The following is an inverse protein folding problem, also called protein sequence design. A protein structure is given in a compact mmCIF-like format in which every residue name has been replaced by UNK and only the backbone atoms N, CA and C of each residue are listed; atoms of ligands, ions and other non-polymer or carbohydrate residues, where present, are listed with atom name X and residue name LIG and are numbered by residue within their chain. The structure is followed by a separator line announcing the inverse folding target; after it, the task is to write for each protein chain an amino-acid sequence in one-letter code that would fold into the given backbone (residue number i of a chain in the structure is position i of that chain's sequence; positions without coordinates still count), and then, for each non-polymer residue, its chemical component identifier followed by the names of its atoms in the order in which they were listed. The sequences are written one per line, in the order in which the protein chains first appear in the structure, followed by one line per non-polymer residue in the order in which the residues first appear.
data_IF_805371368616
#
_entry.id   IF_805371368616
#
_cell.length_a   1.000
_cell.length_b   1.000
_cell.length_c   1.000
_cell.angle_alpha   90.00
_cell.angle_beta   90.00
_cell.angle_gamma   90.00
#
_symmetry.space_group_name_H-M   'P 1'
#
loop_
_entity.id
_entity.type
_entity.pdbx_description
1 polymer ?
#
# COMPACT_ATOMS: atom_id res chain seq x y z
N UNK A 1 -10.38 -24.41 -55.94
CA UNK A 1 -9.33 -22.77 -55.52
C UNK A 1 -9.21 -22.51 -54.32
N UNK A 2 -8.07 -23.25 -53.67
CA UNK A 2 -7.96 -23.34 -52.00
C UNK A 2 -8.54 -21.73 -51.12
N UNK A 3 -9.05 -21.44 -50.47
CA UNK A 3 -9.26 -20.78 -49.37
C UNK A 3 -8.41 -21.70 -47.85
N UNK A 4 -7.25 -21.09 -47.96
CA UNK A 4 -6.49 -22.01 -47.22
C UNK A 4 -4.73 -21.21 -46.39
N UNK A 5 -5.26 -20.05 -46.83
CA UNK A 5 -3.97 -18.95 -46.73
C UNK A 5 -4.11 -18.25 -45.66
N UNK A 6 -5.68 -17.78 -44.94
CA UNK A 6 -5.21 -16.47 -44.28
C UNK A 6 -5.72 -17.12 -42.97
N UNK A 7 -5.78 -18.35 -42.46
CA UNK A 7 -5.90 -19.01 -41.03
C UNK A 7 -4.56 -18.71 -40.13
N UNK A 8 -3.11 -19.06 -41.08
CA UNK A 8 -1.92 -19.61 -40.53
C UNK A 8 -1.01 -18.14 -39.84
N UNK A 9 -1.33 -16.79 -41.20
CA UNK A 9 -0.81 -15.69 -40.54
C UNK A 9 -1.47 -14.81 -39.34
N UNK A 10 -2.53 -15.45 -39.30
CA UNK A 10 -3.38 -14.54 -38.04
C UNK A 10 -2.99 -15.67 -36.70
N UNK A 11 -2.73 -16.43 -36.80
CA UNK A 11 -2.25 -17.34 -35.59
C UNK A 11 -0.42 -16.98 -35.83
N UNK A 12 0.43 -16.94 -36.08
CA UNK A 12 1.52 -15.89 -36.32
C UNK A 12 1.43 -15.05 -35.72
N UNK A 13 0.85 -14.09 -36.58
CA UNK A 13 0.26 -12.64 -35.48
C UNK A 13 0.13 -12.75 -34.00
N UNK A 14 -0.70 -13.52 -34.06
CA UNK A 14 -1.64 -13.66 -32.47
C UNK A 14 -0.06 -14.35 -31.60
N UNK A 15 0.41 -15.10 -32.26
CA UNK A 15 1.76 -15.93 -31.25
C UNK A 15 2.64 -14.61 -31.41
N UNK A 16 3.04 -13.95 -32.00
CA UNK A 16 4.23 -12.62 -32.36
C UNK A 16 3.29 -11.49 -30.62
N UNK A 17 2.82 -11.27 -31.09
CA UNK A 17 1.90 -11.04 -30.30
C UNK A 17 2.15 -11.03 -28.59
N UNK A 18 1.52 -12.33 -28.41
CA UNK A 18 1.15 -12.45 -27.15
C UNK A 18 2.88 -12.93 -26.35
N UNK A 19 3.72 -13.47 -27.45
CA UNK A 19 5.22 -13.28 -26.81
C UNK A 19 5.82 -11.76 -26.65
N UNK A 20 5.57 -10.68 -27.04
CA UNK A 20 5.63 -9.71 -26.91
C UNK A 20 4.84 -8.93 -25.38
N UNK A 21 3.67 -9.20 -25.55
CA UNK A 21 2.88 -9.21 -24.14
C UNK A 21 3.54 -10.17 -22.91
N UNK A 22 3.82 -11.41 -23.31
CA UNK A 22 4.57 -12.04 -22.45
C UNK A 22 6.07 -11.61 -21.81
N UNK A 23 6.59 -11.55 -23.17
CA UNK A 23 7.74 -10.35 -22.44
C UNK A 23 8.14 -8.90 -21.50
N UNK A 24 6.94 -8.19 -21.53
CA UNK A 24 6.66 -7.20 -20.82
C UNK A 24 6.08 -7.63 -19.31
N UNK A 25 5.10 -8.49 -19.60
CA UNK A 25 5.02 -9.16 -17.74
C UNK A 25 6.07 -9.85 -17.34
N UNK A 26 6.67 -10.99 -18.04
CA UNK A 26 7.59 -10.70 -17.13
C UNK A 26 8.69 -10.10 -16.45
N UNK A 27 9.36 -9.33 -17.40
CA UNK A 27 9.95 -7.88 -16.67
C UNK A 27 9.47 -7.50 -15.49
N UNK A 28 8.03 -6.70 -15.97
CA UNK A 28 7.63 -6.58 -14.67
C UNK A 28 7.12 -7.06 -13.50
N UNK A 29 7.04 -8.57 -13.78
CA UNK A 29 6.32 -9.74 -12.97
C UNK A 29 7.60 -9.65 -11.81
N UNK A 30 9.00 -9.63 -12.69
CA UNK A 30 10.51 -9.60 -12.05
C UNK A 30 10.38 -8.69 -10.91
N UNK A 31 10.14 -7.71 -11.11
CA UNK A 31 10.64 -6.36 -10.53
C UNK A 31 9.37 -6.17 -9.09
N UNK A 32 8.06 -6.80 -9.52
CA UNK A 32 6.63 -6.32 -8.31
C UNK A 32 6.82 -7.54 -7.78
N UNK A 33 7.06 -8.44 -8.04
CA UNK A 33 6.87 -9.92 -7.45
C UNK A 33 7.35 -9.57 -5.59
N UNK A 34 8.16 -9.17 -5.52
CA UNK A 34 8.59 -8.97 -4.04
C UNK A 34 7.94 -8.19 -3.08
N UNK A 35 7.36 -6.66 -3.79
CA UNK A 35 6.27 -6.03 -3.07
C UNK A 35 5.18 -6.86 -2.63
N UNK A 36 4.56 -7.50 -4.13
CA UNK A 36 3.69 -8.07 -3.78
C UNK A 36 3.38 -8.82 -2.74
N UNK A 37 4.19 -9.68 -2.69
CA UNK A 37 4.72 -10.80 -1.51
C UNK A 37 4.71 -9.73 -0.04
N UNK A 38 5.04 -8.84 0.14
CA UNK A 38 4.94 -7.78 0.98
C UNK A 38 3.77 -7.19 1.19
N UNK A 39 3.44 -6.77 0.37
CA UNK A 39 1.81 -6.48 0.73
C UNK A 39 0.91 -7.43 1.15
N UNK A 40 0.77 -8.57 0.93
CA UNK A 40 -0.17 -9.63 0.94
C UNK A 40 0.78 -10.08 2.42
N UNK A 41 1.86 -9.66 2.79
CA UNK A 41 2.22 -10.39 4.17
C UNK A 41 1.69 -9.42 5.09
N UNK A 42 1.68 -7.98 4.89
CA UNK A 42 0.84 -7.01 5.63
C UNK A 42 -0.66 -7.62 5.64
N UNK A 43 -1.38 -8.04 4.70
CA UNK A 43 -2.64 -7.79 4.99
C UNK A 43 -3.11 -8.98 6.30
N UNK A 44 -3.42 -8.33 7.24
CA UNK A 44 -3.81 -9.24 8.60
C UNK A 44 -4.43 -10.54 8.38
N UNK A 45 -5.25 -10.82 6.88
CA UNK A 45 -6.10 -11.85 7.04
C UNK A 45 -5.56 -12.75 6.11
N UNK A 46 -3.92 -12.57 5.72
CA UNK A 46 -2.79 -13.74 5.25
C UNK A 46 -1.68 -14.16 5.62
N UNK A 47 -1.40 -12.92 5.96
CA UNK A 47 0.50 -12.28 7.07
C UNK A 47 1.37 -14.46 5.96
N UNK A 48 2.18 -14.24 6.62
CA UNK A 48 3.10 -14.99 6.23
C UNK A 48 2.76 -16.78 5.92
N UNK A 49 1.62 -16.93 6.73
CA UNK A 49 1.18 -18.49 6.46
C UNK A 49 0.08 -18.48 5.20
N UNK A 50 -0.27 -17.77 3.96
CA UNK A 50 -0.56 -17.58 2.96
C UNK A 50 0.63 -17.93 2.08
N UNK A 51 1.59 -17.00 2.50
CA UNK A 51 3.12 -16.88 1.47
C UNK A 51 3.24 -18.78 1.62
N UNK A 52 3.58 -19.11 2.91
CA UNK A 52 4.14 -20.31 3.08
C UNK A 52 3.03 -21.50 2.53
N UNK A 53 1.98 -21.65 2.47
CA UNK A 53 1.02 -22.19 1.61
C UNK A 53 1.33 -22.01 0.34
N UNK A 54 1.26 -20.62 -0.41
CA UNK A 54 1.15 -20.65 -1.90
C UNK A 54 2.77 -21.41 -2.36
N UNK A 55 3.39 -21.02 -1.72
CA UNK A 55 5.04 -21.33 -2.06
C UNK A 55 4.88 -23.02 -1.99
N UNK A 56 5.01 -24.04 -0.56
CA UNK A 56 4.79 -24.98 -0.74
C UNK A 56 3.85 -25.73 -1.79
N UNK A 57 2.66 -25.40 -2.16
CA UNK A 57 2.03 -26.15 -3.45
C UNK A 57 2.57 -26.02 -4.59
N UNK A 58 3.66 -24.64 -5.13
CA UNK A 58 3.94 -24.11 -6.33
C UNK A 58 5.44 -24.89 -6.34
N UNK A 59 6.12 -24.94 -5.45
CA UNK A 59 7.58 -25.91 -5.19
C UNK A 59 7.94 -26.87 -4.63
N UNK A 60 8.82 -27.42 -5.15
CA UNK A 60 9.36 -28.46 -4.09
C UNK A 60 9.89 -27.88 -2.79
N UNK A 61 9.89 -28.75 -2.13
CA UNK A 61 10.18 -28.31 -0.24
C UNK A 61 11.03 -27.25 -0.03
N UNK A 62 12.18 -27.85 -0.72
CA UNK A 62 13.72 -27.43 -0.59
C UNK A 62 13.55 -25.67 -0.86
N UNK A 63 13.13 -25.71 -2.09
CA UNK A 63 13.26 -24.30 -2.94
C UNK A 63 11.88 -23.46 -2.45
N UNK A 64 10.74 -24.06 -2.28
CA UNK A 64 9.91 -22.93 -1.47
C UNK A 64 10.74 -22.46 0.05
N UNK A 65 10.93 -23.40 0.68
CA UNK A 65 11.76 -23.15 2.56
C UNK A 65 12.87 -21.91 1.79
N UNK A 66 14.02 -21.97 1.00
CA UNK A 66 14.53 -20.90 0.53
C UNK A 66 14.05 -19.96 -0.09
N UNK A 67 12.79 -19.99 -0.88
CA UNK A 67 12.25 -18.43 -0.96
C UNK A 67 11.78 -17.89 0.12
N UNK A 68 10.88 -18.86 1.24
CA UNK A 68 10.12 -18.22 1.89
C UNK A 68 11.17 -17.18 3.13
N UNK A 69 12.34 -17.76 3.20
CA UNK A 69 13.87 -17.46 3.99
C UNK A 69 14.31 -16.11 3.30
N UNK A 70 14.02 -16.19 2.11
CA UNK A 70 14.73 -15.25 1.09
C UNK A 70 13.46 -13.94 1.19
N UNK A 71 12.02 -13.96 1.34
CA UNK A 71 11.19 -13.22 1.67
C UNK A 71 11.18 -12.61 2.88
N UNK A 72 11.22 -13.68 3.98
CA UNK A 72 11.64 -13.23 5.29
C UNK A 72 12.69 -12.05 5.60
N UNK A 73 14.20 -12.49 5.14
CA UNK A 73 15.17 -11.05 4.87
C UNK A 73 14.84 -10.33 4.53
N UNK A 74 13.87 -10.82 2.99
CA UNK A 74 14.15 -8.92 2.51
C UNK A 74 12.38 -8.28 3.57
N UNK A 75 11.74 -8.85 4.37
CA UNK A 75 10.67 -8.12 4.72
C UNK A 75 11.45 -7.36 6.00
N UNK A 76 12.09 -7.84 6.80
CA UNK A 76 13.35 -7.84 7.73
C UNK A 76 14.23 -6.20 7.40
N UNK A 77 14.28 -6.48 6.13
CA UNK A 77 15.38 -5.40 6.02
C UNK A 77 13.93 -4.18 5.26
N UNK A 78 13.13 -4.15 4.85
CA UNK A 78 12.20 -3.56 4.87
C UNK A 78 11.93 -2.73 6.05
N UNK A 79 11.42 -3.30 7.22
CA UNK A 79 11.07 -2.77 8.42
C UNK A 79 12.16 -2.11 9.04
N UNK A 80 13.57 -2.67 8.84
CA UNK A 80 14.63 -1.59 9.49
C UNK A 80 14.44 -0.72 8.94
N UNK A 81 14.81 -0.60 7.52
CA UNK A 81 14.61 1.01 6.77
C UNK A 81 13.90 1.86 7.18
N UNK A 82 12.54 1.65 7.34
CA UNK A 82 11.29 1.93 7.93
C UNK A 82 11.72 2.07 9.67
N UNK A 83 11.90 1.89 10.50
CA UNK A 83 12.06 2.19 11.73
C UNK A 83 13.54 2.63 12.30
N UNK A 84 14.42 3.16 11.50
CA UNK A 84 15.96 4.16 10.99
C UNK A 84 14.93 5.26 11.05
N UNK A 85 14.68 5.14 9.88
CA UNK A 85 13.55 6.51 9.10
C UNK A 85 12.81 7.13 10.41
N UNK A 86 12.49 5.89 11.36
CA UNK A 86 11.35 6.93 12.62
C UNK A 86 12.29 7.79 13.44
N UNK A 87 13.56 6.96 13.61
CA UNK A 87 14.53 7.35 14.67
C UNK A 87 15.17 8.74 14.11
N UNK A 88 15.55 8.52 13.14
CA UNK A 88 15.77 9.98 12.43
C UNK A 88 15.27 11.25 12.50
N UNK A 89 13.82 11.30 12.14
CA UNK A 89 12.72 12.33 12.29
C UNK A 89 13.28 12.94 14.23
N UNK A 90 13.74 14.52 13.94
CA UNK A 90 13.23 14.79 15.30
C UNK A 90 12.08 14.90 15.84
N UNK A 91 11.15 15.18 17.09
CA UNK A 91 10.26 14.78 17.31
C UNK A 91 10.32 16.58 17.04
N UNK A 92 9.37 16.81 16.32
CA UNK A 92 8.38 18.18 16.14
C UNK A 92 7.95 18.58 17.36
N UNK A 93 8.82 18.83 18.10
CA UNK A 93 8.55 19.19 19.86
C UNK A 93 7.62 20.59 19.56
N UNK A 94 6.86 19.89 20.27
CA UNK A 94 5.81 21.01 20.70
C UNK A 94 6.39 22.48 21.36
N UNK A 95 7.49 23.73 20.94
CA UNK A 95 8.07 24.21 21.29
C UNK A 95 6.96 25.55 21.25
N UNK A 96 6.29 26.18 22.33
CA UNK A 96 6.04 27.44 23.00
C UNK A 96 6.00 28.11 21.82
N UNK A 97 5.08 28.30 21.65
CA UNK A 97 4.61 30.26 21.77
C UNK A 97 3.86 30.19 22.22
N UNK A 98 4.61 30.72 23.18
CA UNK A 98 3.86 32.17 24.34
C UNK A 98 4.49 33.15 23.75
N UNK A 99 3.34 34.08 23.45
CA UNK A 99 3.48 35.25 22.69
C UNK A 99 1.63 35.52 22.45
N UNK A 100 1.01 35.81 23.85
CA UNK A 100 -0.18 36.37 23.83
C UNK A 100 -1.28 37.13 23.02
N UNK A 101 -2.73 36.69 22.34
CA UNK A 101 -3.18 37.81 22.23
C UNK A 101 -5.14 37.10 22.80
N UNK A 102 -5.52 38.05 23.09
CA UNK A 102 -6.91 38.09 24.07
C UNK A 102 -7.80 38.16 23.14
N UNK A 103 -9.35 37.35 22.90
CA UNK A 103 -10.29 37.66 22.25
C UNK A 103 -10.80 36.61 21.64
N UNK A 104 -11.78 35.73 22.32
CA UNK A 104 -12.91 35.11 21.70
C UNK A 104 -12.54 33.94 20.80
N UNK A 105 -13.03 32.86 20.96
CA UNK A 105 -14.52 31.71 21.19
C UNK A 105 -14.60 31.26 19.74
N UNK A 106 -14.32 30.66 19.07
CA UNK A 106 -15.46 29.73 18.44
C UNK A 106 -14.59 28.14 18.15
N UNK A 107 -14.84 27.12 19.28
CA UNK A 107 -13.80 25.81 19.32
C UNK A 107 -14.54 24.83 18.49
N UNK A 108 -14.51 24.26 17.28
CA UNK A 108 -14.86 23.09 16.82
C UNK A 108 -14.67 21.93 17.61
N UNK A 109 -15.79 21.18 18.38
CA UNK A 109 -15.67 20.33 19.60
C UNK A 109 -15.55 19.28 18.88
N UNK A 110 -15.04 18.74 17.85
CA UNK A 110 -14.99 17.63 17.52
C UNK A 110 -13.86 16.83 17.49
N UNK A 111 -12.37 17.78 17.87
CA UNK A 111 -11.26 17.01 17.51
C UNK A 111 -10.72 16.66 18.82
N UNK A 112 -11.13 16.85 20.01
CA UNK A 112 -11.04 17.04 21.31
C UNK A 112 -10.80 14.84 21.75
N UNK A 113 -12.09 14.64 21.47
CA UNK A 113 -12.42 13.25 21.24
C UNK A 113 -11.53 12.54 20.99
N UNK A 114 -10.75 12.38 19.74
CA UNK A 114 -10.25 11.98 19.08
C UNK A 114 -8.54 12.06 20.06
N UNK A 115 -8.04 13.14 20.14
CA UNK A 115 -6.64 13.41 20.44
C UNK A 115 -6.59 12.66 22.05
N UNK A 116 -7.44 12.70 23.01
CA UNK A 116 -7.61 11.54 24.02
C UNK A 116 -7.36 10.60 24.02
N UNK A 117 -7.82 9.70 23.14
CA UNK A 117 -7.77 8.48 22.90
C UNK A 117 -6.49 8.15 22.27
N UNK A 118 -5.99 9.19 21.06
CA UNK A 118 -4.83 9.08 20.81
C UNK A 118 -3.61 8.83 21.93
N UNK A 119 -3.55 10.14 22.76
CA UNK A 119 -2.73 10.26 23.99
C UNK A 119 -2.97 9.43 25.35
N UNK A 120 -4.16 8.68 25.09
CA UNK A 120 -4.06 7.39 26.25
C UNK A 120 -3.29 6.34 26.09
N UNK A 121 -3.39 5.72 24.10
CA UNK A 121 -3.09 4.82 23.49
C UNK A 121 -1.25 5.07 24.03
N UNK A 122 -0.64 6.11 23.37
CA UNK A 122 0.31 6.43 23.69
C UNK A 122 0.81 6.55 25.35
N UNK A 123 0.43 6.84 26.13
CA UNK A 123 0.86 7.09 27.49
C UNK A 123 0.77 5.87 27.84
N UNK A 124 0.08 4.57 27.36
CA UNK A 124 -0.41 2.74 27.59
C UNK A 124 1.03 2.23 26.76
N UNK A 125 1.33 2.75 25.74
CA UNK A 125 2.85 2.35 25.16
C UNK A 125 3.68 2.53 25.62
N UNK A 126 3.80 3.92 26.31
CA UNK A 126 4.89 4.54 27.41
C UNK A 126 5.41 3.84 28.02
N UNK A 127 4.27 3.13 28.74
CA UNK A 127 3.76 2.12 30.56
C UNK A 127 3.90 0.95 30.32
N UNK A 128 4.10 0.57 29.34
CA UNK A 128 4.15 -1.19 28.54
C UNK A 128 5.77 -1.39 28.58
N UNK A 129 6.31 -0.26 27.68
CA UNK A 129 7.93 -0.01 27.39
C UNK A 129 8.50 0.03 28.74
N UNK A 130 8.23 0.51 29.42
CA UNK A 130 8.75 1.23 30.90
C UNK A 130 8.67 -0.35 31.66
N UNK A 131 7.78 -1.06 31.75
CA UNK A 131 7.09 -2.39 32.35
C UNK A 131 7.42 -3.22 31.83
N UNK A 132 8.25 -3.49 30.59
CA UNK A 132 9.05 -4.77 29.79
C UNK A 132 10.01 -4.77 30.23
N UNK A 133 11.36 -4.00 30.98
CA UNK A 133 12.65 -4.18 31.32
C UNK A 133 13.30 -5.31 31.66
N UNK A 134 12.59 -6.89 32.01
CA UNK A 134 12.54 -8.42 31.74
C UNK A 134 12.51 -8.98 31.02
N UNK A 135 11.90 -8.33 29.55
CA UNK A 135 11.50 -9.62 28.50
C UNK A 135 12.42 -9.51 27.25
N UNK A 136 13.02 -9.91 26.66
CA UNK A 136 13.73 -10.01 25.36
C UNK A 136 12.98 -8.82 24.28
N UNK A 137 13.73 -7.56 23.79
CA UNK A 137 13.52 -6.71 22.42
C UNK A 137 12.38 -7.29 21.28
N UNK A 138 11.13 -8.01 21.60
CA UNK A 138 10.57 -8.61 20.24
C UNK A 138 10.40 -7.34 19.73
N UNK A 139 10.64 -7.27 18.27
CA UNK A 139 10.09 -6.44 17.40
C UNK A 139 8.69 -6.21 16.87
N UNK A 140 8.40 -5.04 16.63
CA UNK A 140 6.91 -4.79 16.59
C UNK A 140 6.41 -6.21 14.94
N UNK A 141 7.51 -5.98 14.23
CA UNK A 141 7.23 -7.26 13.47
C UNK A 141 6.96 -8.54 13.70
N UNK A 142 7.69 -9.28 14.80
CA UNK A 142 7.59 -10.40 15.40
C UNK A 142 6.46 -10.90 15.71
N UNK A 143 5.81 -9.62 16.72
CA UNK A 143 4.65 -9.12 17.54
C UNK A 143 3.69 -9.77 16.58
N UNK A 144 3.41 -9.17 15.08
CA UNK A 144 2.70 -9.02 14.04
C UNK A 144 2.42 -10.22 13.65
N UNK A 145 3.64 -10.77 13.24
CA UNK A 145 3.47 -12.20 12.78
C UNK A 145 3.35 -13.37 13.55
N UNK A 146 3.19 -13.60 14.84
CA UNK A 146 3.22 -14.32 15.33
C UNK A 146 1.61 -14.13 16.02
N UNK A 147 0.74 -12.87 16.18
CA UNK A 147 -0.32 -12.79 16.38
C UNK A 147 -1.49 -13.33 15.27
N UNK A 148 -2.56 -14.08 15.81
CA UNK A 148 -3.35 -14.54 15.07
C UNK A 148 -3.86 -14.12 13.39
N UNK A 149 -4.38 -15.10 12.79
CA UNK A 149 -5.00 -14.60 10.83
C UNK A 149 -6.15 -14.03 11.86
N UNK A 150 -5.92 -12.68 11.21
CA UNK A 150 -7.82 -12.07 11.06
C UNK A 150 -8.80 -13.17 10.40
N UNK A 151 -9.68 -13.45 11.26
CA UNK A 151 -10.13 -14.62 11.05
C UNK A 151 -11.98 -14.27 10.07
N UNK A 152 -12.02 -13.00 10.08
CA UNK A 152 -13.16 -12.57 9.96
C UNK A 152 -12.99 -12.24 7.68
N UNK A 153 -13.38 -13.54 7.32
CA UNK A 153 -13.74 -13.31 6.15
C UNK A 153 -14.97 -13.11 5.29
N UNK A 154 -16.02 -12.84 6.35
CA UNK A 154 -16.68 -12.58 6.67
C UNK A 154 -17.36 -10.82 6.05
N UNK A 155 -16.93 -10.28 6.52
CA UNK A 155 -16.97 -8.77 5.51
C UNK A 155 -16.33 -8.43 4.50
N UNK A 156 -17.43 -7.91 3.96
CA UNK A 156 -17.72 -8.26 2.61
C UNK A 156 -16.88 -6.29 2.27
N UNK A 157 -16.63 -5.80 3.45
CA UNK A 157 -16.51 -4.24 3.75
C UNK A 157 -15.04 -4.27 4.19
N UNK A 158 -14.13 -5.14 4.38
CA UNK A 158 -12.83 -5.10 5.30
C UNK A 158 -12.03 -4.09 4.74
N UNK A 159 -11.81 -2.89 5.09
CA UNK A 159 -11.14 -1.88 4.22
C UNK A 159 -8.91 -2.03 4.89
N UNK A 160 -8.37 -2.70 4.29
CA UNK A 160 -6.88 -2.95 5.23
C UNK A 160 -6.50 -1.41 5.84
N UNK A 161 -6.51 -0.28 4.50
CA UNK A 161 -5.65 0.55 5.12
C UNK A 161 -6.83 1.20 6.43
N UNK A 162 -7.99 1.02 6.47
CA UNK A 162 -8.45 1.83 7.56
C UNK A 162 -8.11 0.90 8.92
N UNK A 163 -8.00 -1.28 9.28
CA UNK A 163 -7.58 -1.55 9.94
C UNK A 163 -5.84 -1.10 10.43
N UNK A 164 -4.93 -0.46 9.59
CA UNK A 164 -3.89 -0.51 9.56
C UNK A 164 -3.57 0.96 10.75
N UNK A 165 -4.33 1.85 10.15
CA UNK A 165 -4.67 3.15 10.91
C UNK A 165 -5.44 2.99 12.21
N UNK A 166 -6.19 2.20 12.43
CA UNK A 166 -6.67 1.92 13.51
C UNK A 166 -5.67 1.25 14.45
N UNK A 167 -4.69 0.08 14.02
CA UNK A 167 -4.27 -0.80 14.61
C UNK A 167 -2.28 0.08 14.82
N UNK A 168 -2.22 1.44 14.26
CA UNK A 168 -1.12 1.99 14.33
C UNK A 168 -0.70 2.39 15.61
N UNK A 169 -1.51 2.92 16.95
CA UNK A 169 -0.61 2.89 18.12
C UNK A 169 0.06 1.62 18.64
N UNK A 170 -0.24 0.39 18.09
CA UNK A 170 0.45 -1.04 18.50
C UNK A 170 1.24 -1.41 17.36
N UNK A 171 1.48 -0.86 15.87
CA UNK A 171 2.19 -1.00 15.53
C UNK A 171 2.39 0.06 14.59
N UNK A 172 3.34 1.10 14.91
CA UNK A 172 3.57 2.18 14.31
C UNK A 172 5.11 2.08 13.34
N UNK A 173 5.59 1.19 12.88
CA UNK A 173 6.57 1.17 12.05
C UNK A 173 5.53 0.50 10.95
N UNK A 174 4.84 -0.82 11.14
CA UNK A 174 4.02 -1.42 10.32
C UNK A 174 3.21 -0.67 9.57
N UNK A 175 2.41 0.68 10.27
CA UNK A 175 1.80 1.26 10.13
C UNK A 175 1.46 2.13 8.77
N UNK A 176 2.69 2.59 8.66
CA UNK A 176 3.80 3.42 8.10
C UNK A 176 4.03 2.56 6.99
N UNK A 177 4.29 1.75 6.94
CA UNK A 177 5.06 0.35 5.94
C UNK A 177 3.82 0.24 5.00
N UNK A 178 3.17 -0.14 5.76
CA UNK A 178 1.85 -0.63 4.86
C UNK A 178 0.63 0.42 4.35
N UNK A 179 0.06 1.52 4.86
CA UNK A 179 0.43 2.38 3.97
C UNK A 179 1.21 3.18 2.73
N UNK A 180 2.12 2.96 2.61
CA UNK A 180 3.26 3.04 2.21
C UNK A 180 2.84 1.98 0.74
N UNK A 181 3.24 0.87 1.20
CA UNK A 181 3.04 -0.33 0.06
C UNK A 181 1.63 -0.69 -0.68
N UNK A 182 0.90 -0.78 0.53
CA UNK A 182 -0.62 -1.00 -0.27
C UNK A 182 -0.59 -0.07 -0.85
N UNK A 183 -0.54 1.28 -0.92
CA UNK A 183 -1.02 2.48 -1.55
C UNK A 183 -0.36 2.09 -3.43
N UNK A 184 0.68 1.31 -3.24
CA UNK A 184 1.09 0.98 -4.34
C UNK A 184 0.30 0.10 -5.94
N UNK A 185 -0.01 0.85 -6.44
CA UNK A 185 -0.93 0.16 -7.41
C UNK A 185 -0.05 -0.78 -8.24
N UNK A 186 -0.99 -1.56 -8.47
CA UNK A 186 0.04 -3.19 -9.09
C UNK A 186 -0.25 -3.38 -10.72
N UNK A 187 -1.49 -2.53 -11.01
CA UNK A 187 -1.68 -2.70 -12.38
C UNK A 187 -1.35 -1.33 -12.66
N UNK A 188 -0.84 -1.05 -14.36
CA UNK A 188 -0.96 0.00 -15.28
C UNK A 188 -1.51 0.27 -15.74
N UNK A 189 -3.11 -0.01 -15.70
CA UNK A 189 -4.44 -0.06 -16.33
C UNK A 189 -4.84 1.34 -15.56
N UNK A 190 -4.84 1.63 -14.58
CA UNK A 190 -4.46 2.99 -13.95
C UNK A 190 -4.14 3.99 -14.87
N UNK A 191 -2.83 4.11 -15.28
CA UNK A 191 -2.41 4.76 -16.05
C UNK A 191 -2.65 4.91 -17.78
N UNK A 192 -3.42 3.48 -17.93
CA UNK A 192 -3.61 3.22 -19.67
C UNK A 192 -5.42 3.63 -19.39
N UNK A 193 -6.12 3.91 -18.80
CA UNK A 193 -7.39 4.21 -17.95
C UNK A 193 -7.21 5.56 -18.02
N UNK A 194 -6.12 6.23 -17.26
CA UNK A 194 -5.71 7.90 -17.27
C UNK A 194 -5.48 7.89 -18.76
N UNK A 195 -4.98 7.72 -19.80
CA UNK A 195 -4.31 7.92 -21.19
C UNK A 195 -5.50 7.70 -21.89
N UNK A 196 -6.14 6.97 -21.86
CA UNK A 196 -7.54 6.32 -22.26
C UNK A 196 -8.46 8.04 -22.44
N UNK A 197 -8.43 8.29 -21.02
CA UNK A 197 -9.73 9.73 -20.65
C UNK A 197 -8.92 10.85 -21.11
N UNK A 198 -7.24 10.70 -21.23
CA UNK A 198 -6.90 11.94 -22.06
C UNK A 198 -7.01 11.95 -22.98
N UNK A 199 -7.32 10.88 -24.39
CA UNK A 199 -7.76 10.80 -25.41
C UNK A 199 -8.89 11.30 -25.83
N UNK A 200 -9.73 11.61 -24.61
CA UNK A 200 -10.87 12.43 -24.19
C UNK A 200 -10.90 13.64 -24.17
N UNK A 201 -9.73 14.28 -23.34
CA UNK A 201 -9.49 15.18 -23.04
C UNK A 201 -9.02 16.16 -23.57
N UNK A 202 -8.34 15.49 -24.41
CA UNK A 202 -7.09 16.27 -25.52
C UNK A 202 -8.07 15.08 -27.25
N UNK A 203 -9.22 16.12 -27.62
CA UNK A 203 -9.88 15.77 -28.58
C UNK A 203 -8.83 16.54 -30.40
N UNK A 204 -9.23 15.82 -31.06
CA UNK A 204 -8.44 16.38 -32.14
C UNK A 204 -8.32 18.27 -32.56
N UNK A 205 -9.39 18.43 -31.85
CA UNK A 205 -9.70 19.66 -31.72
C UNK A 205 -9.12 20.81 -30.49
N UNK A 206 -8.61 20.24 -29.44
CA UNK A 206 -7.70 20.60 -28.13
C UNK A 206 -6.75 20.27 -28.23
N UNK A 207 -6.05 19.92 -29.60
CA UNK A 207 -4.53 19.76 -29.57
C UNK A 207 -3.70 20.77 -29.99
N UNK A 208 -4.24 21.88 -29.20
CA UNK A 208 -3.36 23.10 -28.94
C UNK A 208 -3.08 23.60 -27.75
N UNK A 209 -3.69 23.04 -26.78
CA UNK A 209 -3.32 22.82 -25.39
C UNK A 209 -2.08 22.47 -24.83
N UNK A 210 -1.21 24.03 -23.74
CA UNK A 210 -0.11 23.49 -23.29
C UNK A 210 0.12 22.03 -22.61
N UNK A 211 0.95 21.53 -22.24
CA UNK A 211 1.34 20.27 -21.84
C UNK A 211 0.74 20.40 -20.31
N UNK A 212 0.76 21.79 -19.47
CA UNK A 212 0.90 22.09 -17.93
C UNK A 212 -0.99 22.50 -17.72
N UNK A 213 -1.39 22.84 -19.28
CA UNK A 213 -2.68 23.31 -18.91
C UNK A 213 -3.75 21.79 -19.10
N UNK A 214 -3.23 20.64 -19.54
CA UNK A 214 -3.94 19.36 -19.57
C UNK A 214 -3.60 18.82 -18.59
N UNK A 215 -2.43 19.07 -18.05
CA UNK A 215 -2.17 18.04 -16.85
C UNK A 215 -3.11 18.57 -15.99
N UNK A 216 -3.23 19.81 -15.49
CA UNK A 216 -3.66 20.97 -14.57
C UNK A 216 -4.85 20.60 -15.00
N UNK A 217 -5.78 20.38 -16.01
CA UNK A 217 -7.23 19.82 -16.58
C UNK A 217 -7.49 18.38 -16.25
N UNK A 218 -6.54 17.77 -15.73
CA UNK A 218 -6.05 16.15 -15.52
C UNK A 218 -6.53 15.78 -14.75
N UNK A 219 -6.15 16.69 -13.52
CA UNK A 219 -5.81 16.45 -11.90
C UNK A 219 -6.63 17.58 -11.38
N UNK A 220 -7.47 18.71 -11.92
CA UNK A 220 -9.00 19.31 -11.42
C UNK A 220 -9.99 18.75 -11.77
N UNK A 221 -10.16 17.23 -12.90
CA UNK A 221 -10.65 16.31 -12.88
C UNK A 221 -11.05 15.33 -12.04
N UNK A 222 -9.99 14.67 -11.80
CA UNK A 222 -9.56 13.89 -10.88
C UNK A 222 -10.58 13.64 -9.55
N UNK A 223 -9.61 15.11 -8.69
CA UNK A 223 -10.06 15.68 -8.12
C UNK A 223 -11.61 16.18 -7.76
N UNK A 224 -12.05 16.44 -8.36
CA UNK A 224 -13.51 17.22 -8.75
C UNK A 224 -14.69 15.52 -8.42
N UNK A 225 -14.15 14.29 -8.80
CA UNK A 225 -14.58 12.83 -8.97
C UNK A 225 -14.67 12.40 -7.47
N UNK A 226 -13.57 12.60 -6.30
CA UNK A 226 -13.53 12.46 -5.43
C UNK A 226 -14.67 13.27 -4.26
N UNK A 227 -15.28 14.02 -4.43
CA UNK A 227 -15.80 15.09 -3.77
C UNK A 227 -17.38 14.34 -4.10
N UNK A 228 -17.53 13.70 -5.08
CA UNK A 228 -18.84 12.79 -5.40
C UNK A 228 -19.22 11.83 -4.79
N UNK A 229 -17.99 11.35 -4.21
CA UNK A 229 -17.86 9.48 -4.00
C UNK A 229 -18.13 9.63 -2.01
N UNK A 230 -17.71 10.53 -1.82
CA UNK A 230 -18.45 11.20 -0.32
C UNK A 230 -19.00 11.29 0.25
N UNK A 231 -20.07 11.22 -0.97
CA UNK A 231 -21.83 11.94 -0.43
C UNK A 231 -22.70 11.21 -0.99
N UNK A 232 -22.88 9.60 -0.84
CA UNK A 232 -24.10 8.65 -0.58
C UNK A 232 -24.19 7.87 0.56
#
# INVERSE_FOLDING_TARGET
MNESVDTNDNYDILKQLTNEMQKKFNKYWSQCNILLVIASILDPRSKLIFIEFYYQMAFDAEESKKKIDDIRTCLYKFYNEYADTTRVQPSIGSSELAAGFDGQKDINLVSTFNLSKVKFGMDFVQFKNQSSSKRPKRSELDSYLDDDVLSDLKDKQFDILTWWKSNAVIYPILSRMARDILAILVSTVSSESAFSTGGRVVDQYRSSLSPSTVEALACTQDWLREEYDEGI
#
